data_IF_931195459554
#
_entry.id   IF_931195459554
#
_cell.length_a   1.000
_cell.length_b   1.000
_cell.length_c   1.000
_cell.angle_alpha   90.00
_cell.angle_beta   90.00
_cell.angle_gamma   90.00
#
_symmetry.space_group_name_H-M   'P 1'
#
loop_
_entity.id
_entity.type
_entity.pdbx_description
1 polymer ?
#
# COMPACT_ATOMS: atom_id res chain seq x y z
N UNK A 1 -0.53 11.54 -4.65
CA UNK A 1 -1.57 10.07 -4.36
C UNK A 1 0.07 9.05 -3.48
N UNK A 2 -0.23 8.51 -2.77
CA UNK A 2 0.24 7.04 -1.61
C UNK A 2 -0.80 5.92 -2.74
N UNK A 3 -0.18 5.00 -1.98
CA UNK A 3 -0.85 3.67 -2.21
C UNK A 3 0.00 2.70 -1.39
N UNK A 4 -0.87 2.30 -0.90
CA UNK A 4 -0.53 0.94 0.34
C UNK A 4 -0.80 -0.67 -0.58
N UNK A 5 0.53 -1.12 -0.53
CA UNK A 5 0.51 -2.48 -1.09
C UNK A 5 0.98 -4.02 0.06
N UNK A 6 0.25 -4.53 0.12
CA UNK A 6 0.11 -5.83 1.36
C UNK A 6 0.56 -6.56 0.59
N UNK A 7 2.02 -7.36 1.29
CA UNK A 7 2.43 -8.64 0.88
C UNK A 7 2.79 -9.57 2.07
N UNK A 8 3.16 -10.69 1.88
CA UNK A 8 3.73 -11.89 2.47
C UNK A 8 4.79 -11.18 3.16
N UNK A 9 5.53 -10.29 2.86
CA UNK A 9 6.83 -10.02 3.14
C UNK A 9 6.83 -8.77 4.01
N UNK A 10 5.57 -8.09 4.20
CA UNK A 10 5.17 -6.94 4.65
C UNK A 10 4.38 -5.59 4.00
N UNK A 11 4.25 -4.48 4.81
CA UNK A 11 3.98 -3.66 3.63
C UNK A 11 4.62 -2.24 3.40
N UNK A 12 4.46 -1.97 1.70
CA UNK A 12 5.18 -1.19 1.17
C UNK A 12 3.86 0.19 0.88
N UNK A 13 4.63 0.95 0.58
CA UNK A 13 3.76 2.20 0.69
C UNK A 13 4.73 2.89 -0.75
N UNK A 14 3.78 2.89 -1.69
CA UNK A 14 4.27 3.95 -3.00
C UNK A 14 3.83 5.09 -3.11
N UNK A 15 4.68 5.64 -3.68
CA UNK A 15 3.89 7.35 -4.39
C UNK A 15 4.05 7.20 -5.94
N UNK A 16 2.58 7.51 -5.88
CA UNK A 16 2.28 7.85 -7.47
C UNK A 16 3.37 8.56 -8.01
N UNK A 17 3.84 8.77 -9.40
CA UNK A 17 4.61 9.72 -10.28
C UNK A 17 3.69 10.15 -11.05
N UNK A 18 2.99 9.46 -11.84
CA UNK A 18 1.98 9.55 -13.07
C UNK A 18 0.59 9.48 -12.46
N UNK A 19 -0.01 10.30 -11.82
CA UNK A 19 -1.90 9.97 -11.83
C UNK A 19 -2.28 9.90 -13.55
N UNK A 20 -1.91 10.46 -14.11
CA UNK A 20 -2.63 10.77 -15.69
C UNK A 20 -2.99 9.14 -16.25
N UNK A 21 -1.98 8.41 -15.81
CA UNK A 21 -1.85 6.72 -16.13
C UNK A 21 -3.33 6.04 -15.45
N UNK A 22 -3.49 6.19 -14.62
CA UNK A 22 -4.95 5.22 -13.73
C UNK A 22 -6.05 6.05 -14.85
N UNK A 23 -6.16 6.37 -15.83
CA UNK A 23 -6.94 7.05 -16.31
C UNK A 23 -7.90 5.89 -17.39
N UNK A 24 -7.05 4.85 -17.94
CA UNK A 24 -7.10 3.49 -18.49
C UNK A 24 -7.49 2.86 -17.94
N UNK A 25 -8.27 2.42 -16.85
CA UNK A 25 -8.37 1.22 -16.63
C UNK A 25 -7.98 -0.04 -17.25
N UNK A 26 -8.36 -0.11 -17.96
CA UNK A 26 -8.59 -1.25 -19.20
C UNK A 26 -7.02 -2.31 -19.39
N UNK A 27 -5.96 -1.28 -19.76
CA UNK A 27 -4.84 -1.36 -20.19
C UNK A 27 -3.69 -1.02 -18.86
N UNK A 28 -3.99 -0.69 -18.14
CA UNK A 28 -3.21 -0.34 -17.15
C UNK A 28 -1.90 -1.45 -17.04
N UNK A 29 -2.34 -2.86 -16.79
CA UNK A 29 -1.15 -3.40 -16.65
C UNK A 29 -0.01 -3.23 -17.70
N UNK A 30 -0.02 -2.78 -18.65
CA UNK A 30 0.62 -2.31 -19.65
C UNK A 30 1.92 -1.72 -18.92
N UNK A 31 1.66 -0.56 -17.74
CA UNK A 31 2.29 0.28 -17.48
C UNK A 31 3.32 -0.26 -16.31
N UNK A 32 3.13 -1.95 -16.06
CA UNK A 32 3.77 -2.32 -15.03
C UNK A 32 4.61 -3.84 -15.70
N UNK A 33 3.87 -4.18 -16.73
CA UNK A 33 4.87 -5.25 -17.83
C UNK A 33 6.41 -5.74 -17.14
N UNK A 34 6.94 -4.24 -17.41
CA UNK A 34 8.81 -4.15 -17.19
C UNK A 34 8.74 -3.67 -15.49
N UNK A 35 10.15 -3.91 -15.14
CA UNK A 35 10.36 -3.16 -14.01
C UNK A 35 10.53 -1.50 -14.50
N UNK A 36 11.48 -1.56 -15.45
CA UNK A 36 11.67 -0.19 -15.72
C UNK A 36 9.84 0.70 -15.92
N UNK A 37 9.39 0.64 -16.54
CA UNK A 37 7.85 0.99 -17.03
C UNK A 37 7.13 0.98 -15.48
N UNK A 38 7.34 0.25 -14.41
CA UNK A 38 6.59 0.11 -12.92
C UNK A 38 7.35 1.43 -12.34
N UNK A 39 8.97 1.55 -12.55
CA UNK A 39 9.66 2.35 -12.33
C UNK A 39 9.36 4.17 -12.28
N UNK A 40 8.50 4.04 -13.67
CA UNK A 40 8.80 5.38 -14.34
C UNK A 40 7.36 6.16 -13.34
N UNK A 41 6.72 4.85 -12.82
CA UNK A 41 5.12 5.03 -12.73
C UNK A 41 4.95 5.28 -10.92
N UNK A 42 5.47 4.40 -10.55
CA UNK A 42 5.82 3.88 -8.73
C UNK A 42 7.07 4.26 -8.19
N UNK A 43 7.43 4.66 -6.99
CA UNK A 43 8.54 5.16 -6.58
C UNK A 43 8.11 4.89 -4.65
N UNK A 44 9.19 3.60 -4.39
CA UNK A 44 9.21 3.30 -3.16
C UNK A 44 9.30 4.39 -2.17
N UNK A 45 8.34 4.51 -1.32
CA UNK A 45 8.96 5.33 0.05
C UNK A 45 9.06 4.75 1.36
N UNK A 46 8.13 3.45 1.47
CA UNK A 46 8.83 2.74 2.72
C UNK A 46 8.45 1.06 2.81
N UNK A 47 9.57 0.39 2.90
CA UNK A 47 9.22 -0.91 2.89
C UNK A 47 8.95 -1.46 4.51
N UNK A 48 8.34 -1.70 5.22
CA UNK A 48 7.71 -2.52 6.66
C UNK A 48 7.74 -3.79 6.55
N UNK A 49 8.97 -4.95 6.27
CA UNK A 49 9.27 -5.89 6.76
C UNK A 49 8.82 -6.45 7.77
N UNK A 50 7.66 -7.75 8.17
CA UNK A 50 7.57 -8.34 9.13
C UNK A 50 8.40 -8.82 9.52
N UNK A 51 8.49 -8.67 10.96
CA UNK A 51 9.61 -9.56 11.91
C UNK A 51 9.87 -11.09 11.71
N UNK A 52 8.73 -11.45 11.79
CA UNK A 52 9.26 -13.16 11.52
C UNK A 52 7.60 -13.64 11.21
N UNK A 53 7.71 -15.04 11.37
CA UNK A 53 6.13 -16.21 10.40
C UNK A 53 5.30 -15.40 11.52
N UNK A 54 5.41 -15.73 12.76
CA UNK A 54 4.29 -15.58 13.65
C UNK A 54 3.83 -13.88 13.50
N UNK A 55 4.75 -12.49 13.39
CA UNK A 55 4.11 -11.18 13.00
C UNK A 55 3.12 -11.68 11.80
N UNK A 56 4.34 -11.96 10.68
CA UNK A 56 3.36 -12.07 9.14
C UNK A 56 2.00 -12.36 9.85
N UNK A 57 1.27 -13.96 10.65
CA UNK A 57 0.03 -14.57 10.55
C UNK A 57 -0.99 -13.86 11.57
N UNK A 58 -0.58 -12.68 12.49
CA UNK A 58 -1.31 -11.87 13.06
C UNK A 58 -1.12 -10.75 12.40
N UNK A 59 -0.62 -10.40 11.54
CA UNK A 59 -0.99 -9.04 10.42
C UNK A 59 -2.04 -9.40 9.69
N UNK A 60 -1.81 -10.39 9.19
CA UNK A 60 -3.21 -11.11 8.09
C UNK A 60 -4.22 -11.24 8.46
N UNK A 61 -4.54 -11.91 10.03
CA UNK A 61 -5.49 -12.39 10.50
C UNK A 61 -6.43 -10.85 10.72
N UNK A 62 -5.10 -9.93 11.36
CA UNK A 62 -5.94 -8.39 11.81
C UNK A 62 -6.79 -7.84 10.89
N UNK A 63 -6.18 -8.16 9.95
CA UNK A 63 -6.82 -7.08 8.08
C UNK A 63 -7.98 -8.09 7.71
N UNK A 64 -7.60 -9.41 8.16
CA UNK A 64 -8.80 -10.23 7.54
C UNK A 64 -10.14 -9.82 8.77
N UNK A 65 -9.52 -9.43 9.77
CA UNK A 65 -11.16 -9.26 10.90
C UNK A 65 -11.48 -7.90 10.96
N UNK A 66 -11.04 -6.79 10.27
CA UNK A 66 -11.29 -5.59 10.20
C UNK A 66 -10.34 -5.21 11.25
N UNK A 67 -9.05 -5.37 11.92
CA UNK A 67 -8.41 -4.50 12.76
C UNK A 67 -7.07 -3.54 12.22
N UNK A 68 -6.29 -3.04 12.67
CA UNK A 68 -5.21 -2.80 12.40
C UNK A 68 -4.66 -2.95 13.11
N UNK A 69 -3.45 -3.72 12.81
CA UNK A 69 -2.08 -3.84 13.62
C UNK A 69 -0.85 -2.78 13.88
N UNK A 70 -0.02 -2.98 14.89
CA UNK A 70 0.85 -1.71 14.93
C UNK A 70 1.36 -1.62 14.38
N UNK A 71 2.24 -2.54 13.38
CA UNK A 71 3.01 -2.13 12.22
C UNK A 71 2.52 -1.67 11.01
N UNK A 72 1.35 -1.55 10.68
CA UNK A 72 0.39 -0.96 9.81
C UNK A 72 0.21 0.65 10.67
N UNK A 73 -0.14 1.19 11.76
CA UNK A 73 -1.02 2.38 12.35
C UNK A 73 0.92 2.99 12.07
N UNK A 74 1.81 2.07 12.53
CA UNK A 74 2.99 3.36 12.31
C UNK A 74 3.65 3.24 11.37
N UNK A 75 3.28 2.45 10.34
CA UNK A 75 3.87 2.95 8.83
C UNK A 75 2.90 4.24 8.25
N UNK A 76 1.88 4.59 8.34
CA UNK A 76 0.65 5.22 7.90
C UNK A 76 0.69 6.57 9.24
N UNK A 77 1.38 6.42 10.20
CA UNK A 77 1.53 8.22 10.92
C UNK A 77 2.54 8.59 10.35
N UNK A 78 3.94 7.73 10.19
CA UNK A 78 5.35 8.26 9.69
C UNK A 78 5.34 8.61 8.13
N UNK A 79 3.91 8.37 7.56
CA UNK A 79 4.27 8.44 5.85
C UNK A 79 2.76 9.43 5.34
N UNK A 80 1.67 9.21 5.84
CA UNK A 80 0.73 9.56 5.61
C UNK A 80 0.05 10.85 6.27
N UNK A 81 0.33 12.46 5.71
CA UNK A 81 -0.42 13.38 5.71
C UNK A 81 -1.87 13.55 5.61
N UNK A 82 -2.19 14.58 6.94
CA UNK A 82 -3.78 14.98 6.64
C UNK A 82 -4.31 14.82 5.23
N UNK A 83 -3.71 15.88 4.32
CA UNK A 83 -4.20 15.82 2.97
C UNK A 83 -3.98 15.34 1.79
N UNK A 84 -3.18 13.81 2.19
CA UNK A 84 -2.14 13.22 1.50
C UNK A 84 -3.39 11.93 0.87
N UNK A 85 -3.76 11.67 -0.50
CA UNK A 85 -4.34 10.61 -0.68
C UNK A 85 -3.87 9.26 -0.55
N UNK A 86 -4.84 8.30 0.21
CA UNK A 86 -4.27 6.51 0.30
C UNK A 86 -4.82 5.70 -0.54
N UNK A 87 -4.84 5.29 -1.56
CA UNK A 87 -4.98 3.90 -2.27
C UNK A 87 -4.77 2.93 -1.38
N UNK A 88 -5.87 1.89 -1.26
CA UNK A 88 -5.86 0.79 -0.36
C UNK A 88 -6.45 -0.33 -1.52
N UNK A 89 -6.10 -1.51 -1.17
CA UNK A 89 -6.42 -2.67 -2.05
C UNK A 89 -7.55 -3.32 -1.96
N UNK A 90 -8.36 -3.02 -0.36
CA UNK A 90 -9.59 -3.44 0.71
C UNK A 90 -10.27 -2.76 0.76
N UNK A 91 -11.64 -2.49 1.02
CA UNK A 91 -12.19 -1.38 1.16
C UNK A 91 -12.93 -1.52 2.54
N UNK A 92 -12.84 -2.73 3.45
CA UNK A 92 -12.75 -2.76 4.62
C UNK A 92 -11.44 -1.91 5.59
N UNK A 93 -10.62 -2.35 5.15
CA UNK A 93 -9.27 -0.88 5.37
C UNK A 93 -9.14 0.17 4.81
N UNK A 94 -9.68 0.35 4.18
CA UNK A 94 -9.86 1.89 3.61
C UNK A 94 -10.71 2.34 4.91
N UNK A 95 -11.59 1.44 5.20
CA UNK A 95 -13.06 2.06 6.21
C UNK A 95 -12.66 2.50 7.43
N UNK A 96 -11.43 1.30 7.93
CA UNK A 96 -10.46 1.49 8.99
C UNK A 96 -9.35 2.50 9.20
N UNK A 97 -9.18 3.39 8.28
CA UNK A 97 -7.52 3.86 7.87
C UNK A 97 -8.21 5.31 8.11
N UNK A 98 -9.60 5.78 7.59
CA UNK A 98 -10.17 7.36 7.48
C UNK A 98 -9.20 8.21 8.46
N UNK A 99 -8.04 9.12 7.43
CA UNK A 99 -7.43 10.16 7.93
C UNK A 99 -8.33 11.27 7.70
#
# INVERSE_FOLDING_TARGET
MLVLFETAAGYAMFKLQNEKKLKNVDNIYEEFETPEKAQENLQLIAFKKFKSTADAVECASSLHEGKMNKTLKKLLKGKVEENEQLAVGDAKLGNLIKV
#
